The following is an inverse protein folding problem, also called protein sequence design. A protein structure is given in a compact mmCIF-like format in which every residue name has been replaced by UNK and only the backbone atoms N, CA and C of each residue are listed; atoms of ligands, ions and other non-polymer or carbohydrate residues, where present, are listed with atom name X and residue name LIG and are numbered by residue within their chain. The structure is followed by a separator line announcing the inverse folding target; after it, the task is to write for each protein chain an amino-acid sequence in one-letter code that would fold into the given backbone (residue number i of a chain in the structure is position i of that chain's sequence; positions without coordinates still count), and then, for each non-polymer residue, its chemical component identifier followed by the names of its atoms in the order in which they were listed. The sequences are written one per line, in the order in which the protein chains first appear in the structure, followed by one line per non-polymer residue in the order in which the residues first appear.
data_IF_303501644154
#
_entry.id   IF_303501644154
#
_cell.length_a   1.000
_cell.length_b   1.000
_cell.length_c   1.000
_cell.angle_alpha   90.00
_cell.angle_beta   90.00
_cell.angle_gamma   90.00
#
_symmetry.space_group_name_H-M   'P 1'
#
loop_
_entity.id
_entity.type
_entity.pdbx_description
1 polymer ?
#
# COMPACT_ATOMS: atom_id res chain seq x y z
N UNK A 1 -6.85 3.51 -10.06
CA UNK A 1 -7.67 2.99 -9.01
C UNK A 1 -7.31 4.53 -8.17
N UNK A 2 -8.06 5.11 -7.51
CA UNK A 2 -8.58 6.74 -6.97
C UNK A 2 -8.63 6.55 -5.27
N UNK A 3 -7.46 6.82 -4.50
CA UNK A 3 -7.01 7.02 -3.61
C UNK A 3 -7.15 8.12 -2.89
N UNK A 4 -7.62 8.86 -2.01
CA UNK A 4 -7.55 10.13 -1.37
C UNK A 4 -7.16 9.55 0.07
N UNK A 5 -6.81 11.24 0.97
CA UNK A 5 -6.79 11.27 1.93
C UNK A 5 -7.95 10.92 3.03
N UNK A 6 -9.18 10.60 2.82
CA UNK A 6 -10.41 9.61 2.74
C UNK A 6 -10.24 8.38 3.19
N UNK A 7 -9.12 7.65 2.87
CA UNK A 7 -9.35 5.95 2.66
C UNK A 7 -8.99 5.68 4.08
N UNK A 8 -9.84 5.01 4.76
CA UNK A 8 -9.49 4.28 6.04
C UNK A 8 -8.95 2.77 5.18
N UNK A 9 -7.89 2.01 5.64
CA UNK A 9 -6.79 1.14 5.83
C UNK A 9 -7.89 -0.17 5.69
N UNK A 10 -9.42 -0.39 6.24
CA UNK A 10 -10.31 -1.63 5.74
C UNK A 10 -10.85 -1.06 4.06
N UNK A 11 -11.52 0.52 3.21
CA UNK A 11 -11.22 0.09 2.33
C UNK A 11 -10.14 0.37 1.52
N UNK A 12 -8.94 0.35 1.32
CA UNK A 12 -7.78 0.11 0.94
C UNK A 12 -7.39 -1.65 0.58
N UNK A 13 -8.30 -2.01 1.70
CA UNK A 13 -8.06 -3.94 1.52
C UNK A 13 -9.10 -3.93 0.38
N UNK A 14 -10.08 -3.32 0.26
CA UNK A 14 -11.44 -4.26 -0.53
C UNK A 14 -10.78 -3.69 -2.04
N UNK A 15 -10.09 -2.90 -2.43
CA UNK A 15 -9.08 -2.20 -3.36
C UNK A 15 -7.80 -3.70 -3.80
N UNK A 16 -7.01 -3.45 -2.72
CA UNK A 16 -6.07 -4.23 -3.02
C UNK A 16 -6.10 -6.09 -3.45
N UNK A 17 -7.81 -6.46 -3.13
CA UNK A 17 -8.06 -8.09 -3.07
C UNK A 17 -8.36 -8.89 -2.06
N UNK A 18 -8.59 -9.97 -2.40
CA UNK A 18 -9.38 -10.82 -1.20
C UNK A 18 -8.14 -11.38 -0.46
N UNK A 19 -6.90 -11.13 -0.75
CA UNK A 19 -5.97 -11.83 -0.09
C UNK A 19 -5.12 -10.64 0.71
N UNK A 20 -5.87 -9.29 0.91
CA UNK A 20 -5.22 -8.55 1.70
C UNK A 20 -6.01 -8.39 3.04
N UNK A 21 -5.08 -7.89 3.73
CA UNK A 21 -5.73 -7.64 5.02
C UNK A 21 -5.24 -6.44 6.12
N UNK A 22 -6.26 -6.06 7.13
CA UNK A 22 -6.03 -4.44 7.43
C UNK A 22 -4.78 -4.00 7.58
N UNK A 23 -3.64 -4.96 7.60
CA UNK A 23 -1.88 -4.90 7.94
C UNK A 23 -1.54 -4.07 6.45
N UNK A 24 -1.77 -4.63 5.40
CA UNK A 24 -1.89 -4.30 4.24
C UNK A 24 -2.30 -2.74 3.77
N UNK A 25 -3.07 -2.41 4.16
CA UNK A 25 -3.95 -1.64 4.15
C UNK A 25 -3.28 -0.59 4.90
N UNK A 26 -2.41 -0.60 6.01
CA UNK A 26 -1.94 0.10 6.94
C UNK A 26 -0.52 0.62 6.65
N UNK A 27 0.04 -1.06 6.14
CA UNK A 27 1.53 -0.61 5.18
C UNK A 27 1.34 0.76 3.99
N UNK A 28 0.10 0.04 3.02
CA UNK A 28 0.08 0.70 1.89
C UNK A 28 -0.24 2.29 2.27
N UNK A 29 -0.76 2.94 3.73
CA UNK A 29 -1.36 4.35 3.82
C UNK A 29 0.07 5.10 4.59
N UNK A 30 1.10 4.14 5.37
CA UNK A 30 1.86 4.35 5.81
C UNK A 30 3.11 4.84 4.55
N UNK A 31 3.25 3.89 3.92
CA UNK A 31 4.15 4.65 2.66
C UNK A 31 3.70 5.32 1.65
N UNK A 32 2.36 5.70 1.52
CA UNK A 32 1.53 7.17 1.04
C UNK A 32 1.92 7.93 1.47
N UNK A 33 1.75 7.81 2.74
CA UNK A 33 1.94 9.13 3.97
C UNK A 33 3.41 9.83 3.62
N UNK A 34 4.23 8.71 3.82
CA UNK A 34 6.06 8.78 3.50
C UNK A 34 6.02 9.58 2.24
N UNK A 35 5.46 8.95 1.40
CA UNK A 35 6.03 10.38 -0.37
C UNK A 35 5.42 11.02 -0.45
N UNK A 36 4.04 11.52 0.52
CA UNK A 36 3.61 13.13 0.52
C UNK A 36 2.17 12.35 -0.25
N UNK A 37 1.88 11.68 -0.81
CA UNK A 37 0.69 11.56 -1.36
C UNK A 37 -0.43 11.74 -1.09
N UNK A 38 -1.18 12.45 -1.84
CA UNK A 38 -2.51 12.51 -1.32
C UNK A 38 -3.45 12.49 -1.45
N UNK A 39 -3.46 12.03 -3.50
CA UNK A 39 -4.01 11.39 -4.56
C UNK A 39 -3.62 10.34 -5.09
N UNK A 40 -3.85 9.62 -5.38
CA UNK A 40 -2.96 8.58 -6.07
C UNK A 40 -3.41 8.83 -7.56
N UNK A 41 -3.85 9.53 -8.33
CA UNK A 41 -4.49 10.44 -9.62
C UNK A 41 -3.05 10.91 -9.94
N UNK A 42 -2.10 11.12 -9.27
CA UNK A 42 -1.19 12.06 -9.28
C UNK A 42 0.21 11.42 -9.47
N UNK A 43 0.06 9.70 -9.09
CA UNK A 43 1.06 9.21 -9.23
C UNK A 43 0.89 8.05 -10.24
N UNK A 44 2.63 8.07 -11.65
CA UNK A 44 2.18 7.09 -12.29
C UNK A 44 2.02 5.36 -12.09
N UNK A 45 1.99 4.87 -12.67
CA UNK A 45 1.55 3.48 -12.70
C UNK A 45 2.90 2.38 -12.32
N UNK A 46 4.31 2.98 -12.60
CA UNK A 46 5.45 2.88 -12.48
C UNK A 46 5.74 2.92 -11.07
N UNK A 47 5.36 4.71 -10.43
CA UNK A 47 5.30 4.38 -8.77
C UNK A 47 4.18 3.76 -8.41
N UNK A 48 2.98 3.86 -8.73
CA UNK A 48 2.15 2.81 -7.45
C UNK A 48 2.68 1.27 -7.43
N UNK A 49 3.10 0.93 -9.09
CA UNK A 49 3.50 -0.50 -8.90
C UNK A 49 4.51 -0.64 -7.83
N UNK A 50 5.90 0.55 -7.38
CA UNK A 50 6.79 0.59 -6.57
C UNK A 50 6.23 0.53 -5.37
N UNK A 51 5.18 1.09 -4.94
CA UNK A 51 4.70 1.14 -3.71
C UNK A 51 3.85 -0.08 -3.16
N UNK A 52 3.47 -0.64 -4.65
CA UNK A 52 3.00 -2.11 -3.90
C UNK A 52 4.08 -3.43 -3.90
N UNK A 53 5.02 -3.17 -4.47
CA UNK A 53 5.81 -4.07 -4.29
C UNK A 53 7.05 -3.82 -2.96
N UNK A 54 7.19 -2.44 -2.33
CA UNK A 54 7.65 -2.05 -1.18
C UNK A 54 6.38 -2.60 -0.23
N UNK A 55 5.40 -2.55 -0.11
CA UNK A 55 4.40 -2.78 0.84
C UNK A 55 4.74 -4.50 1.12
N UNK A 56 4.57 -5.39 0.11
CA UNK A 56 4.64 -6.48 0.23
C UNK A 56 6.09 -7.35 0.63
N UNK A 57 7.31 -6.29 0.37
CA UNK A 57 8.62 -6.45 1.09
C UNK A 57 8.45 -6.35 2.58
N UNK A 58 7.90 -4.93 3.25
CA UNK A 58 7.23 -4.77 4.58
C UNK A 58 6.62 -6.31 4.63
N UNK A 59 5.72 -6.64 4.30
CA UNK A 59 4.84 -7.48 5.24
C UNK A 59 5.52 -9.46 5.09
N UNK A 60 6.78 -9.20 3.98
CA UNK A 60 7.15 -10.32 4.19
C UNK A 60 8.52 -10.42 5.48
N UNK A 61 8.65 -9.15 5.32
CA UNK A 61 10.02 -8.77 6.57
C UNK A 61 9.12 -9.18 7.77
N UNK A 62 8.19 -8.06 8.12
CA UNK A 62 7.41 -8.22 9.55
C UNK A 62 6.81 -9.88 9.81
N UNK A 63 6.47 -10.37 8.83
CA UNK A 63 5.96 -11.49 9.05
C UNK A 63 7.29 -12.83 9.52
N UNK A 64 8.60 -12.33 9.63
CA UNK A 64 9.95 -13.22 9.56
C UNK A 64 10.38 -13.88 8.33
N UNK A 65 9.73 -13.72 7.28
CA UNK A 65 10.33 -14.07 6.20
C UNK A 65 11.09 -13.31 5.57
N UNK A 66 12.94 -13.83 5.40
CA UNK A 66 14.18 -12.93 5.03
C UNK A 66 14.11 -12.48 3.95
N UNK A 67 14.43 -11.85 3.31
CA UNK A 67 14.07 -11.11 2.17
C UNK A 67 15.28 -11.68 1.11
N UNK A 68 14.54 -11.79 -0.10
CA UNK A 68 15.45 -13.13 -1.32
C UNK A 68 16.33 -12.76 -1.76
#
# INVERSE_FOLDING_TARGET
MHIDNNFTPAQLVELLGADADERDGRILLGLLSREGVTDTDELTEEEWLGLLDEAASIRKTEDGDPPA
#
